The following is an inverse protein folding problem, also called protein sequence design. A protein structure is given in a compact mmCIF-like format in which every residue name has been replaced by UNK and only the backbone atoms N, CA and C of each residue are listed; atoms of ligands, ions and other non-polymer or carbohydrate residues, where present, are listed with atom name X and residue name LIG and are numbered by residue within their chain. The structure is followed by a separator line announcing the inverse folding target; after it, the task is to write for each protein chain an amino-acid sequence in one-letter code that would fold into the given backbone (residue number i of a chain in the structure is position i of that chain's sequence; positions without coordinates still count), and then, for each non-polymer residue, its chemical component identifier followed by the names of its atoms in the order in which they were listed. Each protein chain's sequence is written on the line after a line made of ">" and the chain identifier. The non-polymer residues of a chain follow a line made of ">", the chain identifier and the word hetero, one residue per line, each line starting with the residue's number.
data_IF_776074876862
#
_entry.id   IF_776074876862
#
_cell.length_a   1.000
_cell.length_b   1.000
_cell.length_c   1.000
_cell.angle_alpha   90.00
_cell.angle_beta   90.00
_cell.angle_gamma   90.00
#
_symmetry.space_group_name_H-M   'P 1'
#
loop_
_entity.id
_entity.type
_entity.pdbx_description
1 polymer ?
#
# COMPACT_ATOMS: atom_id res chain seq x y z
N UNK A 1 9.23 -17.41 8.62
CA UNK A 1 9.59 -17.02 7.71
C UNK A 1 8.72 -15.34 7.85
N UNK A 2 9.25 -14.26 7.67
CA UNK A 2 8.73 -12.86 7.77
C UNK A 2 7.50 -12.94 6.75
N UNK A 3 6.77 -12.19 7.16
CA UNK A 3 5.21 -11.92 7.08
C UNK A 3 4.62 -10.21 7.02
N UNK A 4 4.59 -9.68 6.30
CA UNK A 4 3.42 -8.55 6.28
C UNK A 4 1.98 -9.19 5.97
N UNK A 5 1.53 -8.45 6.40
CA UNK A 5 -0.31 -8.52 6.31
C UNK A 5 -0.53 -7.20 6.52
N UNK A 6 -1.83 -6.72 5.68
CA UNK A 6 -1.90 -5.37 5.97
C UNK A 6 -3.79 -5.54 5.77
N UNK A 7 -4.28 -5.43 7.16
CA UNK A 7 -5.90 -5.58 7.29
C UNK A 7 -6.79 -4.31 7.52
N UNK A 8 -8.28 -4.48 7.32
CA UNK A 8 -9.05 -3.47 7.96
C UNK A 8 -9.33 -3.92 9.16
N UNK A 9 -9.23 -2.63 10.40
CA UNK A 9 -9.28 -3.56 11.37
C UNK A 9 -10.88 -2.84 11.48
N UNK A 10 -11.90 -4.18 11.69
CA UNK A 10 -13.53 -4.30 11.75
C UNK A 10 -13.84 -3.91 13.03
N UNK A 11 -12.66 -3.60 14.29
CA UNK A 11 -13.13 -3.08 15.08
C UNK A 11 -13.50 -1.92 15.62
N UNK A 12 -12.68 -1.17 14.76
CA UNK A 12 -12.72 0.49 14.55
C UNK A 12 -14.21 1.04 13.97
N UNK A 13 -15.09 2.01 15.06
CA UNK A 13 -16.12 2.77 13.94
C UNK A 13 -16.27 2.99 12.83
N UNK A 14 -14.69 3.98 12.49
CA UNK A 14 -13.73 4.25 11.35
C UNK A 14 -12.91 3.10 10.79
N UNK A 15 -13.29 2.47 9.85
CA UNK A 15 -12.43 1.56 8.86
C UNK A 15 -10.72 1.95 8.71
N UNK A 16 -10.17 1.29 9.24
CA UNK A 16 -9.12 2.17 9.90
C UNK A 16 -8.20 0.37 9.27
N UNK A 17 -7.22 1.14 8.89
CA UNK A 17 -6.09 0.05 8.09
C UNK A 17 -5.08 0.09 9.10
N UNK A 18 -4.45 -1.44 9.36
CA UNK A 18 -3.36 -1.78 10.25
C UNK A 18 -2.67 -2.72 9.24
N UNK A 19 -1.11 -2.26 9.62
CA UNK A 19 -0.48 -3.73 9.68
C UNK A 19 -0.21 -4.43 10.77
N UNK A 20 0.62 -5.60 9.74
CA UNK A 20 0.88 -6.34 11.28
C UNK A 20 2.34 -7.44 10.42
N UNK A 21 3.45 -6.82 10.82
CA UNK A 21 4.75 -7.72 10.40
C UNK A 21 5.46 -8.59 11.35
N UNK A 22 4.72 -10.03 11.07
CA UNK A 22 5.50 -11.24 11.74
C UNK A 22 6.98 -11.16 11.50
N UNK A 23 7.97 -11.04 12.44
CA UNK A 23 9.29 -11.88 12.14
C UNK A 23 9.32 -13.20 12.75
N UNK A 24 10.31 -13.70 12.02
CA UNK A 24 10.73 -15.07 12.56
C UNK A 24 11.00 -15.58 13.48
N UNK A 25 11.36 -14.55 14.81
CA UNK A 25 11.90 -14.76 16.29
C UNK A 25 11.00 -14.34 17.21
N UNK A 26 9.78 -14.34 16.96
CA UNK A 26 8.70 -14.34 17.95
C UNK A 26 8.27 -13.13 18.10
N UNK A 27 8.89 -11.90 17.42
CA UNK A 27 8.24 -10.36 17.67
C UNK A 27 7.48 -10.10 16.89
N UNK A 28 6.63 -9.06 16.70
CA UNK A 28 5.55 -8.68 16.09
C UNK A 28 5.53 -7.26 15.95
N UNK A 29 5.58 -6.72 14.68
CA UNK A 29 5.12 -4.88 14.85
C UNK A 29 3.77 -4.81 14.32
N UNK A 30 3.54 -4.42 14.85
CA UNK A 30 1.92 -3.53 14.10
C UNK A 30 1.93 -2.62 14.48
N UNK A 31 1.04 -1.65 13.69
CA UNK A 31 0.65 -0.14 13.56
C UNK A 31 -0.51 0.38 12.77
N UNK A 32 -1.07 1.23 13.25
CA UNK A 32 -1.97 1.52 11.96
C UNK A 32 -1.85 2.51 10.57
N UNK A 33 -2.18 2.48 9.92
CA UNK A 33 -1.65 2.77 8.68
C UNK A 33 -2.89 4.42 8.20
N UNK A 34 -2.54 5.08 8.48
CA UNK A 34 -3.30 6.34 8.40
C UNK A 34 -3.26 7.22 7.30
N UNK A 35 -1.84 7.26 6.26
CA UNK A 35 -1.47 7.74 5.05
C UNK A 35 -1.31 6.84 3.97
N UNK A 36 -0.89 7.85 2.47
CA UNK A 36 -0.52 7.19 1.83
C UNK A 36 1.26 6.96 1.72
N UNK A 37 1.92 8.25 2.70
CA UNK A 37 3.20 7.96 2.72
C UNK A 37 3.49 7.06 3.56
N UNK A 38 2.73 6.66 4.82
CA UNK A 38 3.01 5.67 6.21
C UNK A 38 2.73 4.08 5.19
N UNK A 39 1.56 3.97 3.85
CA UNK A 39 1.65 2.98 3.24
C UNK A 39 3.18 2.72 2.77
N UNK A 40 3.22 3.87 2.16
CA UNK A 40 4.52 4.19 0.87
C UNK A 40 5.68 3.49 1.61
N UNK A 41 6.19 3.84 3.02
CA UNK A 41 7.07 3.85 3.63
C UNK A 41 7.19 2.07 4.06
N UNK A 42 6.09 1.66 4.66
CA UNK A 42 5.87 -0.03 4.57
C UNK A 42 6.10 -0.68 3.56
N UNK A 43 5.54 -0.43 2.67
CA UNK A 43 5.73 -1.09 1.30
C UNK A 43 6.90 -0.93 0.65
N UNK A 44 8.27 -0.33 1.07
CA UNK A 44 9.37 0.25 0.54
C UNK A 44 10.29 -0.68 1.83
N UNK A 45 9.98 -0.65 2.87
CA UNK A 45 10.34 -1.53 3.74
C UNK A 45 10.29 -2.80 4.04
N UNK A 46 9.15 -3.39 3.49
CA UNK A 46 9.11 -4.59 4.08
C UNK A 46 7.69 -5.17 2.76
N UNK A 47 7.27 -4.81 1.86
CA UNK A 47 6.91 -4.97 0.30
C UNK A 47 6.64 -6.15 0.00
N UNK A 48 8.45 -6.75 0.09
CA UNK A 48 8.36 -7.92 -0.42
C UNK A 48 8.08 -9.18 0.14
N UNK A 49 7.80 -8.75 1.44
CA UNK A 49 7.16 -9.40 2.92
C UNK A 49 5.48 -9.67 2.45
N UNK A 50 4.87 -9.01 1.64
CA UNK A 50 3.41 -9.17 1.55
C UNK A 50 2.85 -10.34 1.45
N UNK A 51 1.89 -10.99 2.17
CA UNK A 51 1.12 -11.95 2.19
C UNK A 51 -0.08 -11.67 2.07
N UNK A 52 -0.85 -11.99 1.41
CA UNK A 52 -2.74 -12.52 1.41
C UNK A 52 -3.13 -11.27 0.87
N UNK A 53 -2.65 -10.49 0.80
CA UNK A 53 -3.53 -9.30 0.01
C UNK A 53 -2.80 -8.80 -1.29
N UNK A 54 -3.78 -8.95 -2.26
CA UNK A 54 -2.94 -8.13 -3.68
C UNK A 54 -2.79 -6.56 -3.53
N UNK A 55 -1.99 -6.30 -4.06
CA UNK A 55 -1.20 -5.01 -4.22
C UNK A 55 -2.22 -4.08 -4.96
N UNK A 56 -3.39 -4.42 -5.76
CA UNK A 56 -4.78 -3.55 -6.20
C UNK A 56 -5.73 -3.62 -4.98
N UNK A 57 -5.62 -4.29 -4.15
CA UNK A 57 -6.68 -4.44 -3.11
C UNK A 57 -5.68 -3.45 -1.47
N UNK A 58 -4.90 -2.24 -1.62
CA UNK A 58 -3.98 -1.84 -0.85
C UNK A 58 -5.10 -0.81 -0.29
N UNK A 59 -4.82 -0.07 0.64
CA UNK A 59 -5.44 0.80 1.49
C UNK A 59 -5.89 1.86 0.50
N UNK A 60 -7.16 3.14 0.05
CA UNK A 60 -6.81 4.14 -0.36
C UNK A 60 -7.14 5.55 0.91
N UNK A 61 -6.49 6.40 0.97
CA UNK A 61 -6.37 7.49 2.35
C UNK A 61 -7.23 8.40 1.22
N UNK A 62 -8.43 8.29 0.79
CA UNK A 62 -9.00 9.31 -0.01
C UNK A 62 -9.15 9.53 -1.32
N UNK A 63 -9.70 10.76 -1.68
CA UNK A 63 -10.06 10.87 -2.94
C UNK A 63 -10.57 9.85 -4.17
N UNK A 64 -10.92 11.21 -5.28
CA UNK A 64 -11.94 10.38 -6.45
C UNK A 64 -10.92 8.67 -6.65
N UNK A 65 -11.86 7.64 -7.25
CA UNK A 65 -10.69 6.58 -7.78
C UNK A 65 -10.12 7.07 -9.02
N UNK A 66 -9.06 7.11 -9.59
CA UNK A 66 -8.46 7.70 -10.35
C UNK A 66 -9.21 6.54 -11.82
N UNK A 67 -9.30 7.49 -12.88
CA UNK A 67 -10.06 6.77 -13.80
C UNK A 67 -9.49 5.55 -14.43
N UNK A 68 -8.42 5.19 -14.44
CA UNK A 68 -7.54 3.77 -14.70
C UNK A 68 -7.08 3.89 -13.38
N UNK A 69 -7.15 2.53 -13.17
CA UNK A 69 -6.21 1.68 -12.13
C UNK A 69 -5.48 0.93 -11.96
N UNK A 70 -5.00 0.24 -13.39
CA UNK A 70 -4.35 -1.01 -13.81
C UNK A 70 -2.64 0.12 -13.49
N UNK A 71 -2.39 -0.53 -12.68
CA UNK A 71 -0.64 -0.50 -12.15
C UNK A 71 -0.55 0.92 -11.18
N UNK A 72 -2.17 1.21 -10.90
CA UNK A 72 -1.93 2.16 -9.59
C UNK A 72 -2.44 1.03 -8.63
N UNK A 73 -1.78 0.77 -7.35
CA UNK A 73 -1.87 0.22 -6.32
C UNK A 73 -2.75 0.85 -4.72
N UNK A 74 -2.33 2.25 -4.68
CA UNK A 74 -3.08 3.26 -3.90
C UNK A 74 -3.24 4.43 -4.19
N UNK A 75 -3.90 5.42 -3.42
CA UNK A 75 -3.97 7.14 -3.80
C UNK A 75 -4.00 7.91 -2.41
N UNK A 76 -4.10 8.93 -2.55
CA UNK A 76 -4.80 9.69 -1.86
C UNK A 76 -5.06 10.74 -3.07
N UNK A 77 -5.67 12.25 -2.06
CA UNK A 77 -6.31 13.36 -3.14
C UNK A 77 -5.62 13.46 -3.72
N UNK A 78 -3.89 13.86 -3.73
CA UNK A 78 -2.96 14.45 -4.12
C UNK A 78 -1.80 13.82 -4.65
N UNK A 79 -1.88 12.59 -4.63
CA UNK A 79 -1.18 11.44 -4.67
C UNK A 79 -1.48 10.07 -5.36
N UNK A 80 -0.49 9.68 -6.00
CA UNK A 80 -1.10 8.24 -6.63
C UNK A 80 0.05 7.33 -6.45
N UNK A 81 -0.34 5.71 -5.48
CA UNK A 81 0.91 4.78 -5.74
C UNK A 81 0.84 4.38 -6.93
N UNK A 82 2.42 3.71 -7.35
CA UNK A 82 2.11 2.72 -8.10
C UNK A 82 3.52 2.07 -8.30
N UNK A 83 3.11 0.87 -8.86
CA UNK A 83 4.81 -0.40 -9.04
C UNK A 83 4.00 -1.31 -9.57
N UNK A 84 5.30 -2.63 -10.16
CA UNK A 84 5.15 -3.76 -10.43
C UNK A 84 5.29 -5.10 -9.56
N UNK A 85 6.34 -4.53 -9.09
CA UNK A 85 7.03 -5.21 -7.62
C UNK A 85 7.28 -4.07 -6.19
N UNK A 86 7.38 -4.75 -5.13
CA UNK A 86 8.14 -4.07 -3.99
C UNK A 86 8.94 -2.85 -4.39
N UNK A 87 10.18 -3.51 -4.93
CA UNK A 87 11.28 -2.69 -4.91
C UNK A 87 11.32 -1.92 -6.47
N UNK A 88 9.75 -1.35 -6.92
CA UNK A 88 9.77 -0.69 -8.41
C UNK A 88 8.90 0.35 -7.65
N UNK A 89 8.18 0.45 -6.73
CA UNK A 89 6.90 1.39 -5.63
C UNK A 89 7.35 2.89 -6.07
N UNK A 90 6.93 3.37 -6.65
CA UNK A 90 7.01 5.32 -6.70
C UNK A 90 5.81 5.93 -6.89
N UNK A 91 5.93 6.81 -5.67
CA UNK A 91 4.58 7.95 -5.35
C UNK A 91 4.93 9.19 -6.97
N UNK A 92 3.57 9.42 -7.15
CA UNK A 92 2.94 10.41 -8.16
C UNK A 92 2.48 11.43 -8.02
N UNK A 93 2.53 12.60 -7.93
CA UNK A 93 1.52 13.84 -8.08
C UNK A 93 0.30 12.98 -8.87
N UNK A 94 -0.98 13.16 -8.46
CA UNK A 94 -2.27 13.33 -9.21
C UNK A 94 -1.61 14.14 -10.10
N UNK A 95 -2.37 13.26 -11.83
CA UNK A 95 -2.08 14.19 -12.76
C UNK A 95 -0.89 14.07 -13.86
N UNK A 96 0.32 13.57 -12.88
CA UNK A 96 1.36 12.89 -13.74
C UNK A 96 1.00 11.74 -14.52
N UNK A 97 0.32 11.67 -15.74
CA UNK A 97 0.67 10.91 -16.43
C UNK A 97 1.59 9.82 -16.90
N UNK A 98 1.57 9.00 -15.95
CA UNK A 98 2.74 7.84 -16.78
C UNK A 98 2.41 7.10 -17.29
N UNK A 99 2.71 7.70 -19.04
CA UNK A 99 2.51 6.66 -20.40
C UNK A 99 3.93 5.31 -19.80
N UNK A 100 2.87 4.44 -19.24
CA UNK A 100 4.09 3.47 -19.25
C UNK A 100 4.23 3.07 -21.20
N UNK A 101 5.71 3.01 -21.08
CA UNK A 101 6.01 2.48 -22.31
C UNK A 101 5.74 0.66 -21.91
N UNK A 102 5.84 0.37 -22.50
CA UNK A 102 5.63 -1.35 -22.99
C UNK A 102 6.85 -1.24 -22.92
N UNK A 103 7.58 -2.39 -22.54
CA UNK A 103 8.09 -3.80 -23.00
C UNK A 103 8.18 -4.92 -22.02
#
# INVERSE_FOLDING_TARGET
>A
MSKLRILLDGQAPRSRWVYRFEYDEERSESGPIGSLDMLADLLHRWGHHLDGLPWTELPTFGGTAPPITEGIWSWDETRILTGETASTLTLHPRGHSTRKGAF
#
